data_IF_086526218883
#
_entry.id   IF_086526218883
#
_cell.length_a   1.000
_cell.length_b   1.000
_cell.length_c   1.000
_cell.angle_alpha   90.00
_cell.angle_beta   90.00
_cell.angle_gamma   90.00
#
_symmetry.space_group_name_H-M   'P 1'
#
loop_
_entity.id
_entity.type
_entity.pdbx_description
1 polymer ?
#
# COMPACT_ATOMS: atom_id res chain seq x y z
N UNK A 1 9.56 23.27 -33.86
CA UNK A 1 8.59 22.29 -33.13
C UNK A 1 6.88 22.10 -33.52
N UNK A 2 6.40 23.12 -32.90
CA UNK A 2 5.07 23.32 -33.01
C UNK A 2 4.75 23.30 -34.92
N UNK A 3 5.16 23.89 -35.38
CA UNK A 3 5.17 23.74 -36.77
C UNK A 3 5.42 22.82 -37.45
N UNK A 4 6.24 22.40 -37.39
CA UNK A 4 6.96 20.63 -38.11
C UNK A 4 5.74 20.03 -37.22
N UNK A 5 5.11 19.64 -35.98
CA UNK A 5 4.43 19.13 -35.83
C UNK A 5 3.25 19.12 -36.63
N UNK A 6 2.27 19.92 -36.56
CA UNK A 6 1.44 20.31 -37.28
C UNK A 6 1.65 19.52 -38.85
N UNK A 7 2.35 20.08 -39.28
CA UNK A 7 3.19 19.84 -40.83
C UNK A 7 2.80 18.15 -41.02
N UNK A 8 3.91 17.50 -40.17
CA UNK A 8 4.00 15.75 -40.25
C UNK A 8 2.62 15.56 -39.79
N UNK A 9 1.51 15.96 -38.59
CA UNK A 9 0.16 14.99 -38.51
C UNK A 9 -0.30 15.23 -40.10
N UNK A 10 0.00 16.15 -40.54
CA UNK A 10 -1.40 16.78 -41.95
C UNK A 10 -0.72 16.02 -43.04
N UNK A 11 0.89 15.87 -43.36
CA UNK A 11 1.23 15.28 -44.75
C UNK A 11 2.15 14.13 -44.53
N UNK A 12 2.19 13.48 -43.00
CA UNK A 12 3.12 12.63 -43.02
C UNK A 12 4.45 12.90 -43.33
N UNK A 13 5.39 11.93 -43.04
CA UNK A 13 6.68 12.15 -42.90
C UNK A 13 7.62 11.79 -44.15
N UNK A 14 6.84 11.36 -45.42
CA UNK A 14 7.43 11.38 -46.67
C UNK A 14 7.15 12.75 -46.99
N UNK A 15 6.39 13.82 -46.88
CA UNK A 15 6.31 15.08 -47.34
C UNK A 15 7.59 15.72 -47.73
N UNK A 16 7.62 15.98 -49.15
CA UNK A 16 8.68 16.98 -49.47
C UNK A 16 8.84 18.28 -49.59
N UNK A 17 9.92 18.98 -48.87
CA UNK A 17 9.55 20.24 -48.64
C UNK A 17 11.12 20.80 -49.53
N UNK A 18 10.83 21.85 -50.37
CA UNK A 18 11.75 22.18 -50.74
C UNK A 18 12.73 23.54 -50.64
N UNK A 19 13.84 23.51 -49.97
CA UNK A 19 14.50 24.81 -49.44
C UNK A 19 15.51 25.19 -50.00
N UNK A 20 16.23 25.88 -50.54
CA UNK A 20 17.73 26.66 -51.27
C UNK A 20 17.83 25.37 -52.13
N UNK A 21 16.89 25.50 -53.03
CA UNK A 21 17.25 24.28 -54.42
C UNK A 21 17.20 23.00 -54.04
N UNK A 22 17.30 22.54 -52.82
CA UNK A 22 17.28 20.90 -52.26
C UNK A 22 16.10 20.70 -51.68
N UNK A 23 15.88 18.97 -52.16
CA UNK A 23 14.73 18.70 -51.73
C UNK A 23 14.71 17.65 -50.20
N UNK A 24 14.03 17.82 -49.51
CA UNK A 24 14.08 17.83 -47.75
C UNK A 24 12.80 16.81 -47.51
N UNK A 25 12.40 15.54 -46.75
CA UNK A 25 11.55 14.88 -46.23
C UNK A 25 11.26 15.90 -44.59
N UNK A 26 10.02 15.53 -44.33
CA UNK A 26 10.00 16.41 -42.78
C UNK A 26 10.65 15.06 -42.13
N UNK A 27 10.42 13.91 -41.98
CA UNK A 27 11.18 12.88 -41.33
C UNK A 27 12.58 13.23 -41.18
N UNK A 28 12.99 13.80 -42.46
CA UNK A 28 14.64 14.26 -42.39
C UNK A 28 14.56 15.50 -41.39
N UNK A 29 14.19 16.70 -41.82
CA UNK A 29 14.18 17.61 -41.10
C UNK A 29 13.60 17.68 -39.27
N UNK A 30 12.87 16.52 -39.22
CA UNK A 30 12.41 16.03 -37.58
C UNK A 30 13.73 15.39 -37.09
N UNK A 31 14.35 14.97 -37.59
CA UNK A 31 15.66 14.19 -37.72
C UNK A 31 16.58 14.81 -36.98
N UNK A 32 17.25 15.93 -37.76
CA UNK A 32 18.01 16.81 -37.50
C UNK A 32 17.86 17.54 -36.47
N UNK A 33 16.66 18.49 -36.60
CA UNK A 33 15.95 18.77 -35.16
C UNK A 33 15.88 18.42 -34.05
N UNK A 34 15.54 16.86 -33.75
CA UNK A 34 15.62 15.98 -32.96
C UNK A 34 17.18 16.49 -32.29
N UNK A 35 18.06 15.50 -33.43
CA UNK A 35 19.60 15.85 -32.85
C UNK A 35 20.10 16.72 -32.18
N UNK A 36 19.78 18.00 -32.35
CA UNK A 36 19.85 19.60 -32.11
C UNK A 36 19.72 19.56 -30.85
N UNK A 37 17.85 19.27 -30.47
CA UNK A 37 16.99 19.83 -29.83
C UNK A 37 18.09 18.78 -28.53
N UNK A 38 18.37 17.47 -28.97
CA UNK A 38 19.27 16.71 -27.67
C UNK A 38 20.69 17.51 -27.32
N UNK A 39 21.19 17.59 -28.63
CA UNK A 39 22.49 18.32 -28.07
C UNK A 39 22.21 19.62 -27.10
N UNK A 40 21.49 20.13 -27.21
CA UNK A 40 20.86 21.67 -26.62
C UNK A 40 20.72 21.45 -25.33
N UNK A 41 19.76 20.15 -25.52
CA UNK A 41 19.21 19.93 -23.67
C UNK A 41 17.68 20.42 -24.12
N UNK A 42 17.11 20.69 -24.92
CA UNK A 42 15.47 20.70 -24.78
C UNK A 42 14.88 20.05 -25.03
N UNK A 43 14.65 19.39 -24.19
CA UNK A 43 13.90 18.13 -23.42
C UNK A 43 12.15 18.22 -24.50
N UNK A 44 12.26 19.18 -23.94
CA UNK A 44 10.43 19.16 -24.68
C UNK A 44 10.28 19.30 -26.20
N UNK A 45 11.28 20.18 -27.01
CA UNK A 45 11.26 19.95 -28.30
C UNK A 45 11.93 18.29 -28.85
N UNK A 46 12.93 17.77 -27.85
CA UNK A 46 13.59 15.77 -28.59
C UNK A 46 11.59 15.26 -27.59
N UNK A 47 11.39 15.36 -26.95
CA UNK A 47 10.05 14.70 -26.42
C UNK A 47 8.66 14.99 -27.58
N UNK A 48 8.61 15.49 -27.76
CA UNK A 48 7.85 16.30 -28.98
C UNK A 48 8.12 15.66 -30.45
N UNK A 49 9.45 15.77 -30.53
CA UNK A 49 10.04 15.20 -31.84
C UNK A 49 9.97 13.81 -32.20
N UNK A 50 10.18 13.23 -30.79
CA UNK A 50 10.42 11.50 -31.02
C UNK A 50 9.00 11.10 -30.86
N UNK A 51 7.82 12.04 -30.47
CA UNK A 51 6.81 10.75 -30.20
C UNK A 51 5.95 11.33 -31.91
N UNK A 52 6.37 12.45 -32.59
CA UNK A 52 6.00 12.41 -33.94
C UNK A 52 6.35 11.46 -34.88
N UNK A 53 7.64 11.24 -34.46
CA UNK A 53 8.64 10.36 -35.61
C UNK A 53 8.27 9.18 -35.07
N UNK A 54 7.55 8.89 -34.15
CA UNK A 54 7.20 7.19 -33.60
C UNK A 54 7.95 6.70 -33.13
N UNK A 55 9.35 7.11 -32.65
CA UNK A 55 10.56 6.82 -31.75
C UNK A 55 10.03 6.24 -30.83
N UNK A 56 10.43 4.83 -30.71
CA UNK A 56 10.53 3.73 -29.13
C UNK A 56 12.29 3.72 -28.77
N UNK A 57 11.78 2.74 -27.53
CA UNK A 57 12.89 2.54 -27.10
C UNK A 57 12.82 1.22 -26.67
N UNK A 58 13.99 -0.08 -27.61
CA UNK A 58 13.84 -1.61 -27.33
C UNK A 58 13.83 -2.06 -26.41
N UNK A 59 14.61 -1.38 -24.96
CA UNK A 59 14.45 -2.21 -23.76
C UNK A 59 13.28 -2.04 -23.37
N UNK A 60 12.01 -1.39 -23.88
CA UNK A 60 10.46 -1.22 -23.12
C UNK A 60 10.25 -2.84 -22.90
N UNK A 61 10.77 -3.77 -23.42
CA UNK A 61 9.86 -5.61 -23.28
C UNK A 61 11.26 -6.26 -22.03
N UNK A 62 12.38 -5.37 -22.31
CA UNK A 62 13.23 -5.72 -20.75
C UNK A 62 12.84 -5.70 -19.94
N UNK A 63 12.15 -4.17 -19.28
CA UNK A 63 11.69 -3.53 -18.46
C UNK A 63 10.28 -3.89 -18.29
N UNK A 64 9.31 -4.43 -19.12
CA UNK A 64 8.35 -4.99 -18.85
C UNK A 64 8.06 -6.39 -18.16
N UNK A 65 9.29 -7.15 -18.63
CA UNK A 65 9.47 -8.22 -18.19
C UNK A 65 10.22 -8.44 -16.42
N UNK A 66 11.36 -7.31 -16.13
CA UNK A 66 11.43 -7.29 -14.76
C UNK A 66 10.03 -6.69 -13.73
N UNK A 67 9.28 -6.15 -14.50
CA UNK A 67 8.10 -5.49 -13.81
C UNK A 67 7.61 -6.69 -13.33
N UNK A 68 7.64 -7.58 -14.07
CA UNK A 68 6.46 -8.90 -14.25
C UNK A 68 6.66 -9.56 -13.46
N UNK A 69 8.29 -10.59 -13.33
CA UNK A 69 8.85 -11.18 -12.66
C UNK A 69 9.01 -10.54 -11.22
N UNK A 70 8.88 -9.17 -10.74
CA UNK A 70 8.71 -8.81 -9.67
C UNK A 70 7.42 -8.95 -9.24
N UNK A 71 6.57 -9.64 -9.62
CA UNK A 71 5.33 -9.56 -9.41
C UNK A 71 4.10 -8.33 -9.49
N UNK A 72 4.62 -7.52 -10.26
CA UNK A 72 3.62 -6.26 -10.42
C UNK A 72 3.05 -6.58 -12.31
N UNK A 73 2.11 -5.50 -12.11
CA UNK A 73 1.34 -5.27 -13.56
C UNK A 73 1.94 -3.65 -14.03
N UNK A 74 1.61 -3.57 -14.98
CA UNK A 74 1.81 -2.28 -16.11
C UNK A 74 0.62 -1.56 -16.06
N UNK A 75 0.21 -0.89 -16.07
CA UNK A 75 -0.98 0.22 -16.66
C UNK A 75 -0.49 1.22 -17.46
N UNK A 76 -0.46 1.32 -18.56
CA UNK A 76 -0.06 2.61 -19.43
C UNK A 76 -1.30 3.51 -19.80
N UNK A 77 -1.85 4.74 -20.04
CA UNK A 77 -2.13 5.62 -20.60
C UNK A 77 -3.23 5.74 -19.42
N UNK A 78 -4.18 6.98 -19.68
CA UNK A 78 -5.05 7.58 -18.76
C UNK A 78 -6.57 6.14 -18.77
N UNK A 79 -7.06 5.67 -19.30
CA UNK A 79 -7.62 4.65 -19.53
C UNK A 79 -7.13 3.31 -18.70
N UNK A 80 -7.68 3.01 -17.42
CA UNK A 80 -7.23 2.06 -16.98
C UNK A 80 -8.11 0.52 -16.87
N UNK A 81 -8.11 0.14 -18.41
CA UNK A 81 -9.09 -0.71 -18.65
C UNK A 81 -8.03 -2.06 -18.68
N UNK A 82 -8.84 -3.04 -18.91
CA UNK A 82 -7.18 -4.59 -18.82
C UNK A 82 -6.81 -4.87 -19.94
N UNK A 83 -7.24 -3.67 -21.06
CA UNK A 83 -6.58 -3.74 -22.59
C UNK A 83 -5.53 -2.95 -22.56
N UNK A 84 -5.36 -2.26 -21.26
CA UNK A 84 -4.15 -1.16 -21.10
C UNK A 84 -3.28 -1.79 -19.85
N UNK A 85 -3.08 -2.86 -19.66
CA UNK A 85 -2.82 -3.32 -18.36
C UNK A 85 -2.06 -4.96 -18.44
N UNK A 86 -0.77 -5.12 -18.87
CA UNK A 86 0.07 -5.79 -18.71
C UNK A 86 0.30 -6.48 -17.61
N UNK A 87 0.31 -7.77 -17.72
CA UNK A 87 0.34 -9.06 -16.67
C UNK A 87 1.21 -9.90 -17.05
N UNK A 88 1.64 -9.86 -18.32
CA UNK A 88 2.39 -10.92 -18.77
C UNK A 88 3.44 -10.66 -20.08
N UNK A 89 4.78 -10.82 -20.24
CA UNK A 89 5.35 -10.42 -21.15
C UNK A 89 5.15 -10.16 -22.07
N UNK A 90 5.64 -9.10 -23.21
CA UNK A 90 5.53 -8.58 -24.55
C UNK A 90 6.33 -7.38 -25.14
N UNK A 91 6.32 -7.61 -26.62
CA UNK A 91 7.24 -7.19 -27.32
C UNK A 91 6.80 -5.69 -27.40
N UNK A 92 8.49 -4.29 -27.43
CA UNK A 92 8.06 -3.55 -27.47
C UNK A 92 7.22 -2.81 -28.37
N UNK A 93 7.11 -3.47 -29.65
CA UNK A 93 5.96 -2.66 -30.82
C UNK A 93 4.68 -2.46 -30.18
N UNK A 94 3.94 -3.97 -29.46
CA UNK A 94 2.49 -3.82 -28.61
C UNK A 94 2.79 -2.99 -27.42
N UNK A 95 3.72 -2.72 -26.86
CA UNK A 95 3.68 -2.40 -25.24
C UNK A 95 3.42 -0.24 -26.16
N UNK A 96 4.47 0.21 -27.32
CA UNK A 96 3.89 1.14 -27.53
C UNK A 96 2.76 1.24 -28.50
N UNK A 97 2.33 0.12 -29.06
CA UNK A 97 0.95 0.62 -29.94
C UNK A 97 -0.12 0.62 -28.76
N UNK A 98 -0.17 -0.25 -27.73
CA UNK A 98 -0.60 0.22 -26.42
C UNK A 98 -0.77 1.48 -25.83
N UNK A 99 0.14 1.80 -26.07
CA UNK A 99 0.69 3.11 -25.20
C UNK A 99 -0.20 4.47 -26.00
N UNK A 100 0.13 4.38 -27.43
CA UNK A 100 -0.34 4.84 -28.47
C UNK A 100 -1.87 4.67 -28.46
N UNK A 101 -3.01 4.09 -27.95
CA UNK A 101 -4.30 3.65 -28.14
C UNK A 101 -4.61 4.15 -26.94
N UNK A 102 -3.61 4.38 -26.01
CA UNK A 102 -4.71 4.62 -24.48
C UNK A 102 -4.23 6.04 -23.89
N UNK A 103 -3.12 6.50 -24.47
CA UNK A 103 -2.81 7.86 -23.66
C UNK A 103 -3.85 8.81 -24.15
N UNK A 104 -3.85 9.94 -23.58
CA UNK A 104 -4.37 10.91 -24.64
C UNK A 104 -3.99 12.23 -25.62
N UNK A 105 -4.76 12.84 -26.25
CA UNK A 105 -4.55 13.22 -27.05
C UNK A 105 -2.97 14.69 -26.49
N UNK A 106 -2.45 14.44 -25.45
CA UNK A 106 -1.71 15.62 -24.70
C UNK A 106 -0.58 15.39 -25.84
N UNK A 107 0.42 16.12 -26.02
CA UNK A 107 1.60 16.50 -26.76
C UNK A 107 2.92 15.95 -25.25
N UNK A 108 3.25 14.59 -26.36
CA UNK A 108 4.25 14.14 -26.44
C UNK A 108 4.30 13.18 -25.10
N UNK A 109 2.99 12.64 -24.49
CA UNK A 109 2.23 12.09 -23.86
C UNK A 109 2.78 10.23 -24.20
N UNK A 110 3.12 9.92 -25.04
CA UNK A 110 3.76 8.90 -25.38
C UNK A 110 5.09 8.49 -24.95
N UNK A 111 5.32 9.45 -25.20
CA UNK A 111 7.22 9.19 -25.49
C UNK A 111 7.50 9.50 -23.51
N UNK A 112 6.57 10.30 -23.22
CA UNK A 112 6.81 10.35 -21.45
C UNK A 112 6.33 9.51 -20.74
N UNK A 113 5.74 8.55 -21.02
CA UNK A 113 4.67 7.27 -20.90
C UNK A 113 5.90 6.32 -20.66
N UNK A 114 6.78 6.29 -21.93
CA UNK A 114 8.06 5.36 -22.22
C UNK A 114 9.17 5.46 -21.07
N UNK A 115 9.19 7.00 -20.94
CA UNK A 115 10.77 7.84 -20.27
C UNK A 115 9.89 7.22 -18.26
N UNK A 116 8.93 7.26 -18.62
CA UNK A 116 8.39 6.79 -16.84
C UNK A 116 8.26 5.42 -16.69
N UNK A 117 8.04 4.35 -17.42
CA UNK A 117 8.30 2.73 -17.93
C UNK A 117 9.61 2.17 -17.46
N UNK A 118 10.48 2.93 -18.55
CA UNK A 118 12.17 2.72 -17.95
C UNK A 118 12.69 3.19 -16.33
N UNK A 119 11.99 4.49 -16.30
CA UNK A 119 12.54 4.65 -15.10
C UNK A 119 12.25 4.16 -13.55
N UNK A 120 11.16 3.65 -13.97
CA UNK A 120 10.13 2.75 -13.00
C UNK A 120 10.71 1.10 -12.90
N UNK A 121 11.21 0.66 -14.07
CA UNK A 121 11.79 -0.68 -14.19
C UNK A 121 13.46 -0.81 -13.46
N UNK A 122 13.66 0.39 -13.84
CA UNK A 122 15.03 0.89 -13.06
C UNK A 122 15.38 1.11 -11.70
N UNK A 123 14.09 1.74 -11.10
CA UNK A 123 13.92 1.31 -9.49
C UNK A 123 13.49 0.33 -9.19
N UNK A 124 12.79 -0.27 -9.78
CA UNK A 124 12.46 -1.81 -9.13
C UNK A 124 13.55 -2.81 -8.96
N UNK A 125 14.50 -2.76 -9.94
CA UNK A 125 16.04 -3.36 -9.57
C UNK A 125 16.85 -2.65 -8.78
N UNK A 126 16.95 -1.71 -8.26
CA UNK A 126 17.33 -1.14 -7.74
C UNK A 126 17.37 -1.13 -6.19
N UNK A 127 16.11 -0.54 -6.25
CA UNK A 127 15.39 -0.26 -4.42
C UNK A 127 13.73 -0.81 -5.05
N UNK A 128 13.79 -2.21 -4.58
CA UNK A 128 12.43 -2.91 -4.76
C UNK A 128 11.40 -2.61 -3.57
N UNK A 129 12.28 -2.16 -2.63
CA UNK A 129 11.45 -2.09 -1.49
C UNK A 129 10.32 -0.63 -1.43
N UNK A 130 10.60 0.16 -2.10
CA UNK A 130 9.87 1.05 -2.84
C UNK A 130 8.75 0.91 -3.36
N UNK A 131 8.72 -0.44 -3.97
CA UNK A 131 7.49 -0.84 -4.60
C UNK A 131 6.71 -2.08 -3.80
N UNK A 132 7.19 -2.13 -2.44
CA UNK A 132 6.27 -3.42 -1.50
C UNK A 132 5.30 -3.07 -1.67
N UNK A 133 4.37 -2.00 -1.46
CA UNK A 133 3.20 -2.28 -1.13
C UNK A 133 1.86 -1.77 -2.94
N UNK A 134 2.69 -1.52 -3.83
CA UNK A 134 2.25 -1.43 -5.44
C UNK A 134 2.27 -2.82 -6.23
N UNK A 135 1.22 -3.10 -6.33
CA UNK A 135 0.74 -4.70 -7.06
C UNK A 135 0.57 -4.16 -9.00
N UNK A 136 -0.49 -2.53 -8.93
CA UNK A 136 0.26 -2.18 -10.16
C UNK A 136 0.54 -0.78 -10.61
N UNK A 137 1.63 -1.15 -11.12
CA UNK A 137 2.31 0.52 -11.63
C UNK A 137 1.52 1.00 -12.71
N UNK A 138 0.56 2.39 -12.00
CA UNK A 138 0.00 3.03 -13.36
C UNK A 138 0.72 4.20 -13.79
N UNK A 139 1.50 4.19 -14.90
CA UNK A 139 2.08 5.60 -15.47
C UNK A 139 1.62 6.58 -15.24
N UNK A 140 0.32 6.80 -15.57
CA UNK A 140 0.09 8.71 -15.80
C UNK A 140 -0.69 8.25 -14.42
N UNK A 141 -0.75 7.85 -13.07
CA UNK A 141 -0.28 8.31 -12.30
C UNK A 141 1.05 8.98 -11.26
N UNK A 142 2.04 8.52 -12.03
CA UNK A 142 3.16 9.01 -11.95
C UNK A 142 3.82 10.50 -12.35
N UNK A 143 2.86 10.86 -13.40
CA UNK A 143 3.00 11.83 -14.40
C UNK A 143 1.87 12.94 -13.53
N UNK A 144 0.83 12.87 -13.02
CA UNK A 144 0.17 13.35 -12.48
C UNK A 144 0.64 13.78 -10.80
N UNK A 145 1.14 12.58 -10.07
CA UNK A 145 2.34 13.19 -8.83
C UNK A 145 3.09 14.09 -9.59
N UNK A 146 4.25 14.19 -10.18
CA UNK A 146 4.83 14.93 -10.93
C UNK A 146 4.22 16.09 -11.16
N UNK A 147 3.19 16.19 -11.85
CA UNK A 147 2.87 17.50 -12.58
C UNK A 147 2.09 18.41 -11.15
N UNK A 148 1.49 17.16 -9.78
CA UNK A 148 0.98 18.27 -8.63
C UNK A 148 2.07 18.88 -7.61
N UNK A 149 3.19 18.34 -8.19
CA UNK A 149 4.61 18.35 -6.98
C UNK A 149 5.03 20.16 -8.20
N UNK A 150 4.98 20.11 -9.29
CA UNK A 150 5.81 21.47 -10.10
C UNK A 150 4.73 21.91 -9.90
N UNK A 151 3.36 21.98 -10.13
CA UNK A 151 1.88 22.82 -9.85
C UNK A 151 2.00 23.43 -8.32
N UNK A 152 2.36 22.54 -7.47
CA UNK A 152 2.66 23.21 -6.13
C UNK A 152 4.06 24.15 -5.40
N UNK A 153 4.93 23.48 -6.23
CA UNK A 153 5.96 23.98 -6.48
C UNK A 153 6.66 25.48 -6.80
N UNK A 154 6.12 25.78 -7.84
CA UNK A 154 5.61 27.06 -9.29
C UNK A 154 4.52 27.44 -8.30
N UNK A 155 3.16 27.74 -8.12
CA UNK A 155 2.26 27.84 -7.99
C UNK A 155 1.39 27.86 -9.52
N UNK A 156 1.66 26.84 -10.00
CA UNK A 156 1.15 26.94 -11.54
C UNK A 156 -0.13 26.21 -12.16
N UNK A 157 -0.72 26.71 -12.79
CA UNK A 157 -2.17 25.69 -13.16
C UNK A 157 -1.27 24.94 -13.89
N UNK A 158 -2.75 23.56 -13.88
CA UNK A 158 -2.04 22.24 -14.14
C UNK A 158 -1.33 21.78 -15.53
N UNK A 159 -2.18 22.43 -15.89
CA UNK A 159 -1.40 22.78 -17.94
C UNK A 159 -0.11 22.86 -18.02
N UNK A 160 0.25 24.41 -17.62
CA UNK A 160 1.74 24.71 -17.29
C UNK A 160 2.41 23.72 -16.64
N UNK A 161 2.50 23.31 -15.28
CA UNK A 161 3.12 22.23 -14.90
C UNK A 161 3.78 21.37 -15.75
N UNK A 162 2.58 20.74 -15.93
CA UNK A 162 2.45 19.84 -17.65
C UNK A 162 4.08 19.71 -18.62
N UNK A 163 3.48 21.42 -19.20
CA UNK A 163 4.40 21.74 -19.91
C UNK A 163 5.92 21.97 -19.54
N UNK A 164 6.09 22.20 -17.94
CA UNK A 164 7.41 22.65 -17.42
C UNK A 164 7.74 21.06 -17.75
N UNK A 165 7.29 19.74 -17.00
CA UNK A 165 7.52 18.42 -16.88
C UNK A 165 8.08 18.28 -18.19
N UNK A 166 7.34 18.23 -19.38
CA UNK A 166 8.16 18.03 -20.68
C UNK A 166 9.48 18.47 -21.03
N UNK A 167 10.01 20.03 -20.05
CA UNK A 167 11.20 20.54 -20.46
C UNK A 167 12.34 19.98 -19.36
N UNK A 168 11.78 18.52 -18.69
CA UNK A 168 12.55 18.52 -17.82
C UNK A 168 13.13 17.56 -18.37
N UNK A 169 15.20 17.25 -17.71
CA UNK A 169 15.71 16.18 -18.17
C UNK A 169 15.67 15.08 -17.77
N UNK A 170 15.81 13.68 -18.71
CA UNK A 170 15.26 12.61 -18.29
C UNK A 170 15.65 11.90 -16.52
N UNK A 171 16.97 12.85 -16.21
CA UNK A 171 17.14 12.69 -14.92
C UNK A 171 16.94 13.37 -13.66
N UNK A 172 16.18 14.20 -14.04
CA UNK A 172 15.31 14.91 -13.23
C UNK A 172 14.54 14.73 -13.00
N UNK A 173 13.18 13.76 -14.08
CA UNK A 173 12.31 13.34 -14.20
C UNK A 173 12.59 11.87 -13.22
N UNK A 174 13.67 11.41 -13.40
CA UNK A 174 14.12 9.92 -12.81
C UNK A 174 14.14 10.52 -11.18
N UNK A 175 14.90 11.35 -10.41
CA UNK A 175 15.10 11.67 -9.34
C UNK A 175 13.90 12.27 -8.31
N UNK A 176 12.93 12.78 -9.45
CA UNK A 176 11.48 13.53 -8.73
C UNK A 176 10.61 12.02 -8.64
N UNK A 177 10.82 11.25 -9.24
CA UNK A 177 9.83 10.04 -9.25
C UNK A 177 10.37 9.40 -8.14
N UNK A 178 11.74 8.74 -8.04
CA UNK A 178 12.31 8.24 -6.85
C UNK A 178 11.95 9.16 -5.46
N UNK A 179 12.28 10.28 -5.34
CA UNK A 179 11.53 10.89 -4.16
C UNK A 179 10.34 11.16 -3.90
N UNK A 180 9.12 11.49 -4.67
CA UNK A 180 8.03 10.40 -4.61
C UNK A 180 7.77 9.60 -3.57
N UNK A 181 8.29 8.28 -4.43
CA UNK A 181 8.29 6.83 -4.00
C UNK A 181 9.13 6.42 -2.46
N UNK A 182 9.97 7.71 -2.43
CA UNK A 182 10.69 7.58 -0.80
C UNK A 182 9.55 8.58 0.42
N UNK A 183 9.25 9.03 -0.37
CA UNK A 183 8.50 9.95 0.77
C UNK A 183 7.71 9.04 1.22
N UNK A 184 6.35 8.51 0.20
CA UNK A 184 5.28 7.80 0.23
C UNK A 184 5.86 6.55 1.27
N UNK A 185 6.51 5.89 0.77
CA UNK A 185 7.61 4.58 1.88
C UNK A 185 7.56 5.28 3.01
N UNK A 186 8.07 6.45 3.78
CA UNK A 186 8.75 7.43 4.66
C UNK A 186 7.22 7.58 5.39
N UNK A 187 6.10 7.85 5.10
CA UNK A 187 5.10 8.16 5.51
C UNK A 187 4.31 7.04 5.93
N UNK A 188 4.30 5.75 5.26
CA UNK A 188 3.69 4.59 5.43
C UNK A 188 4.14 3.93 6.43
N UNK A 189 5.77 3.84 6.92
CA UNK A 189 6.33 3.58 8.10
C UNK A 189 6.26 4.27 9.09
N UNK A 190 5.82 5.74 8.97
CA UNK A 190 5.76 6.77 10.34
C UNK A 190 4.09 6.57 10.30
N UNK A 191 3.18 6.02 9.77
CA UNK A 191 1.88 5.31 10.16
C UNK A 191 1.88 4.15 11.26
N UNK A 192 2.41 3.24 10.74
CA UNK A 192 2.78 1.69 11.56
C UNK A 192 3.35 2.19 12.83
N UNK A 193 4.60 3.26 12.66
CA UNK A 193 4.83 3.34 14.29
C UNK A 193 4.01 3.85 15.32
N UNK A 194 2.69 4.86 15.16
CA UNK A 194 1.54 4.96 16.17
C UNK A 194 1.09 3.45 16.04
N UNK A 195 1.40 2.63 15.55
CA UNK A 195 0.33 1.35 15.72
C UNK A 195 1.25 0.44 17.15
N UNK A 196 2.70 1.18 17.64
CA UNK A 196 3.50 0.29 18.00
C UNK A 196 2.67 0.78 19.66
N UNK A 197 3.28 -0.36 20.85
CA UNK A 197 2.74 0.14 22.32
C UNK A 197 4.14 0.34 23.25
N UNK A 198 3.39 1.18 23.51
CA UNK A 198 4.92 1.84 24.85
C UNK A 198 4.36 1.10 26.04
N UNK A 199 5.16 0.42 26.36
CA UNK A 199 4.69 -0.01 28.06
C UNK A 199 5.96 0.42 28.93
N UNK A 200 5.40 0.33 30.36
CA UNK A 200 5.74 0.11 31.70
C UNK A 200 5.86 -0.46 32.61
N UNK A 201 6.62 -0.71 33.70
CA UNK A 201 6.43 -1.64 34.96
C UNK A 201 6.90 -2.88 34.73
N UNK A 202 7.21 -3.30 34.09
CA UNK A 202 7.93 -4.46 34.02
C UNK A 202 9.48 -4.29 32.87
N UNK A 203 10.48 -5.10 32.85
CA UNK A 203 11.99 -4.96 32.96
C UNK A 203 12.19 -6.05 31.25
N UNK A 204 11.35 -6.90 31.24
CA UNK A 204 11.33 -8.01 30.16
C UNK A 204 9.89 -8.24 29.93
N UNK A 205 10.11 -7.88 28.67
CA UNK A 205 8.36 -7.90 27.68
C UNK A 205 7.90 -9.55 27.59
N UNK A 206 9.37 -10.42 27.52
CA UNK A 206 9.39 -11.69 27.05
C UNK A 206 9.05 -12.49 27.93
N UNK A 207 8.93 -12.37 29.30
CA UNK A 207 8.25 -13.49 30.50
C UNK A 207 6.79 -12.78 30.61
N UNK A 208 6.16 -12.37 29.40
CA UNK A 208 4.57 -12.42 29.09
C UNK A 208 4.48 -13.94 27.97
N UNK A 209 3.94 -14.99 27.86
CA UNK A 209 3.60 -15.95 27.43
C UNK A 209 2.30 -16.67 28.20
N UNK A 210 1.71 -17.00 26.86
CA UNK A 210 0.40 -17.36 26.71
C UNK A 210 0.76 -18.94 27.89
N UNK A 211 0.02 -18.62 29.10
CA UNK A 211 -0.53 -20.06 29.71
C UNK A 211 -1.67 -21.24 29.26
N UNK A 212 -1.26 -22.36 28.66
CA UNK A 212 -2.05 -23.07 28.57
C UNK A 212 -2.49 -23.99 30.08
N UNK A 213 -3.61 -23.59 30.51
CA UNK A 213 -4.70 -24.31 30.98
C UNK A 213 -5.15 -26.07 30.09
N UNK A 214 -4.49 -27.01 30.39
CA UNK A 214 -5.28 -27.80 29.44
C UNK A 214 -6.66 -28.05 30.01
N UNK A 215 -7.91 -27.17 29.46
CA UNK A 215 -9.18 -27.20 29.42
C UNK A 215 -9.62 -28.97 28.25
N UNK A 216 -9.35 -29.71 29.27
CA UNK A 216 -10.09 -30.61 28.66
C UNK A 216 -11.69 -30.39 28.56
N UNK A 217 -12.20 -30.16 26.80
CA UNK A 217 -13.69 -30.92 26.89
C UNK A 217 -14.61 -30.53 25.70
N UNK A 218 -13.38 -29.73 24.67
CA UNK A 218 -14.23 -28.93 23.18
C UNK A 218 -13.66 -29.10 22.07
N UNK A 219 -13.17 -29.95 21.41
CA UNK A 219 -12.83 -30.56 20.79
C UNK A 219 -13.89 -30.32 19.14
N UNK A 220 -13.49 -29.32 18.20
CA UNK A 220 -14.52 -29.31 16.86
C UNK A 220 -13.82 -29.57 15.49
N UNK A 221 -14.18 -30.39 14.31
CA UNK A 221 -13.61 -30.43 13.13
C UNK A 221 -12.71 -28.94 12.54
N UNK A 222 -14.25 -28.18 12.60
CA UNK A 222 -13.92 -27.09 12.01
C UNK A 222 -13.70 -25.62 12.89
N UNK A 223 -12.69 -24.89 13.21
CA UNK A 223 -12.64 -23.88 13.78
C UNK A 223 -13.10 -22.11 13.61
N UNK A 224 -13.30 -22.43 11.77
CA UNK A 224 -13.78 -21.69 11.06
C UNK A 224 -14.84 -21.19 11.44
N UNK A 225 -15.69 -22.75 11.16
CA UNK A 225 -17.09 -22.91 10.98
C UNK A 225 -17.56 -22.08 13.16
N UNK A 226 -16.68 -22.76 13.61
CA UNK A 226 -17.34 -22.56 14.99
C UNK A 226 -17.17 -21.14 15.83
N UNK A 227 -16.09 -20.11 14.95
CA UNK A 227 -16.16 -18.78 15.14
C UNK A 227 -17.36 -18.28 14.67
N UNK A 228 -17.62 -18.40 13.51
CA UNK A 228 -18.65 -17.75 12.56
C UNK A 228 -19.76 -17.77 13.59
N UNK A 229 -20.14 -18.91 14.22
CA UNK A 229 -21.44 -19.29 15.07
C UNK A 229 -21.25 -18.84 16.42
N UNK A 230 -20.01 -18.41 16.91
CA UNK A 230 -20.22 -18.04 18.46
C UNK A 230 -19.75 -16.86 18.34
N UNK A 231 -19.72 -15.67 16.82
CA UNK A 231 -19.64 -14.65 16.68
C UNK A 231 -21.06 -13.85 16.99
N UNK A 232 -21.54 -14.77 16.21
CA UNK A 232 -23.30 -14.37 16.13
C UNK A 232 -24.22 -14.22 17.07
N UNK A 233 -23.58 -15.21 18.54
CA UNK A 233 -24.13 -15.59 19.51
C UNK A 233 -24.00 -14.26 20.54
N UNK A 234 -25.52 -13.66 21.06
CA UNK A 234 -25.22 -12.31 21.17
C UNK A 234 -25.48 -12.52 23.03
N UNK A 235 -24.19 -11.84 24.06
CA UNK A 235 -24.44 -12.14 24.68
C UNK A 235 -23.25 -12.87 25.32
N UNK A 236 -22.12 -12.03 26.51
CA UNK A 236 -20.72 -12.01 27.04
C UNK A 236 -21.24 -12.57 28.57
N UNK A 237 -20.17 -13.31 29.36
CA UNK A 237 -20.31 -13.52 30.16
C UNK A 237 -19.89 -12.36 31.24
N UNK A 238 -20.66 -12.06 32.63
CA UNK A 238 -19.99 -10.80 33.27
C UNK A 238 -18.15 -10.57 33.56
N UNK A 239 -17.90 -11.96 33.61
CA UNK A 239 -16.87 -11.87 33.86
C UNK A 239 -16.09 -11.32 32.44
N UNK A 240 -16.22 -11.34 31.57
CA UNK A 240 -15.57 -10.81 30.50
C UNK A 240 -15.15 -8.94 30.29
N UNK A 241 -16.72 -8.76 30.63
CA UNK A 241 -16.48 -7.54 30.66
C UNK A 241 -16.29 -6.41 31.52
N UNK A 242 -15.96 -7.52 32.81
CA UNK A 242 -15.15 -6.89 34.33
C UNK A 242 -13.77 -7.16 33.84
N UNK A 243 -13.68 -8.09 32.89
CA UNK A 243 -12.44 -8.07 32.54
C UNK A 243 -11.63 -6.57 31.59
N UNK A 244 -12.77 -6.36 31.05
CA UNK A 244 -11.95 -5.25 30.33
C UNK A 244 -12.10 -4.19 30.79
N UNK A 245 -13.11 -4.38 31.76
CA UNK A 245 -13.25 -2.61 32.93
C UNK A 245 -11.45 -3.10 33.52
N UNK A 246 -10.82 -3.83 34.34
CA UNK A 246 -9.78 -4.00 34.98
C UNK A 246 -8.90 -3.94 33.57
N UNK A 247 -8.84 -4.23 32.69
CA UNK A 247 -7.36 -4.25 31.74
C UNK A 247 -7.56 -2.43 31.03
N UNK A 248 -8.70 -1.92 31.39
CA UNK A 248 -8.59 -0.44 30.91
C UNK A 248 -7.64 0.95 32.06
N UNK A 249 -7.99 0.10 33.27
CA UNK A 249 -7.01 0.72 34.73
C UNK A 249 -5.68 0.49 33.70
N UNK A 250 -4.87 -0.15 33.07
CA UNK A 250 -3.62 -0.53 32.49
C UNK A 250 -3.06 -0.29 31.19
N UNK A 251 -4.08 0.31 30.91
CA UNK A 251 -4.14 0.82 29.30
C UNK A 251 -4.75 2.40 29.06
N UNK A 252 -4.54 3.20 27.90
CA UNK A 252 -4.83 4.19 27.46
C UNK A 252 -6.35 4.40 27.32
N UNK A 253 -6.89 3.19 26.36
CA UNK A 253 -7.69 2.78 26.06
C UNK A 253 -7.71 1.77 24.80
N UNK A 254 -8.93 0.90 24.90
CA UNK A 254 -8.70 -0.11 23.54
C UNK A 254 -10.09 0.41 22.67
N UNK A 255 -9.45 0.32 21.23
CA UNK A 255 -9.87 0.31 20.04
C UNK A 255 -10.76 -0.66 19.37
N UNK A 256 -11.53 -1.54 19.25
CA UNK A 256 -12.59 -2.47 18.76
C UNK A 256 -13.01 -2.58 17.78
N UNK A 257 -12.89 -3.41 16.48
CA UNK A 257 -13.60 -2.64 15.20
C UNK A 257 -12.30 -1.77 14.56
N UNK A 258 -13.04 -1.16 13.35
CA UNK A 258 -12.13 -0.08 12.91
C UNK A 258 -11.61 1.00 13.27
N UNK A 259 -10.31 0.69 13.26
CA UNK A 259 -9.15 1.86 13.90
C UNK A 259 -9.29 2.91 13.60
N UNK A 260 -9.92 3.44 12.16
CA UNK A 260 -10.06 4.79 12.13
C UNK A 260 -11.57 5.43 12.08
N UNK A 261 -12.33 4.85 13.06
CA UNK A 261 -13.58 4.95 13.56
C UNK A 261 -13.70 5.36 14.83
N UNK A 262 -13.73 6.57 14.97
CA UNK A 262 -13.72 6.96 16.43
C UNK A 262 -14.52 6.46 17.56
N UNK A 263 -15.91 5.74 16.89
CA UNK A 263 -16.84 5.41 17.68
C UNK A 263 -16.19 4.03 18.24
N UNK A 264 -15.57 3.62 17.63
CA UNK A 264 -14.95 2.06 17.88
C UNK A 264 -13.40 2.84 19.16
N UNK A 265 -13.42 3.44 19.81
CA UNK A 265 -12.54 3.92 20.75
C UNK A 265 -13.39 3.42 22.20
N UNK A 266 -12.98 2.81 23.17
CA UNK A 266 -13.31 2.74 24.57
C UNK A 266 -11.98 2.88 24.99
N UNK A 267 -11.69 4.04 26.09
CA UNK A 267 -10.77 4.67 26.68
C UNK A 267 -10.58 4.08 28.24
N UNK A 268 -9.94 4.23 28.92
CA UNK A 268 -9.59 4.48 30.42
C UNK A 268 -10.56 5.47 31.17
N UNK A 269 -10.57 6.61 30.47
CA UNK A 269 -11.83 7.32 31.63
C UNK A 269 -13.04 6.96 31.55
N UNK A 270 -13.61 6.11 30.91
CA UNK A 270 -14.58 5.93 30.83
C UNK A 270 -14.95 4.69 32.67
N UNK A 271 -13.92 3.90 33.08
CA UNK A 271 -13.90 3.57 34.05
C UNK A 271 -13.60 4.68 35.50
N UNK A 272 -13.43 5.92 35.25
CA UNK A 272 -13.77 6.61 36.48
C UNK A 272 -15.17 7.23 36.54
N UNK A 273 -15.82 6.81 35.64
CA UNK A 273 -17.38 7.04 36.35
C UNK A 273 -18.33 5.99 36.31
N UNK A 274 -17.63 4.80 36.49
CA UNK A 274 -17.98 3.10 36.06
C UNK A 274 -17.59 2.41 37.03
N UNK A 275 -18.78 1.68 37.41
CA UNK A 275 -18.20 0.19 38.52
C UNK A 275 -18.06 -1.15 37.87
N UNK A 276 -16.92 -2.00 38.05
CA UNK A 276 -16.64 -3.06 37.73
C UNK A 276 -18.18 -4.12 37.70
N UNK A 277 -18.76 -3.95 36.37
CA UNK A 277 -19.89 -4.74 36.05
C UNK A 277 -21.12 -4.17 35.82
N UNK A 278 -20.98 -2.72 36.08
CA UNK A 278 -22.31 -1.71 35.71
C UNK A 278 -22.82 -2.04 34.33
N UNK A 279 -24.21 -2.06 33.90
CA UNK A 279 -24.97 -2.16 32.95
C UNK A 279 -24.59 -1.50 31.66
N UNK A 280 -24.51 -0.04 31.98
CA UNK A 280 -24.09 0.99 31.18
C UNK A 280 -23.10 0.45 30.21
N UNK A 281 -22.09 0.38 31.13
CA UNK A 281 -20.33 -0.48 30.66
C UNK A 281 -21.08 -1.98 29.57
N UNK A 282 -21.59 -2.70 30.25
CA UNK A 282 -21.56 -3.49 29.31
C UNK A 282 -22.51 -3.43 28.25
N UNK A 283 -22.49 -2.65 27.88
CA UNK A 283 -23.97 -2.31 26.74
C UNK A 283 -23.04 -1.63 25.90
N UNK A 284 -22.02 -0.66 26.53
CA UNK A 284 -21.66 0.07 25.64
C UNK A 284 -20.26 -0.96 24.92
N UNK A 285 -19.74 -1.75 25.81
CA UNK A 285 -18.83 -2.88 25.30
C UNK A 285 -19.81 -3.58 24.17
N UNK A 286 -20.97 -4.13 24.47
CA UNK A 286 -21.67 -5.00 23.43
C UNK A 286 -21.89 -4.04 22.16
N UNK A 287 -22.48 -2.97 22.57
CA UNK A 287 -22.69 -2.26 21.06
C UNK A 287 -21.60 -2.22 20.50
N UNK A 288 -19.63 -1.79 20.57
CA UNK A 288 -18.63 -1.93 19.84
C UNK A 288 -18.28 -3.50 19.06
N UNK A 289 -18.63 -4.39 19.88
CA UNK A 289 -18.52 -5.75 19.87
C UNK A 289 -19.48 -6.12 18.52
N UNK A 290 -20.74 -5.40 18.67
CA UNK A 290 -21.78 -5.67 17.04
C UNK A 290 -21.61 -4.84 16.54
N UNK A 291 -20.52 -3.64 16.31
CA UNK A 291 -20.50 -2.87 14.89
C UNK A 291 -19.76 -3.76 14.34
N UNK A 292 -18.93 -4.81 14.31
CA UNK A 292 -18.08 -5.42 13.56
C UNK A 292 -19.65 -6.24 12.79
N UNK A 293 -19.12 -5.91 11.44
CA UNK A 293 -19.99 -7.12 10.36
C UNK A 293 -19.75 -8.23 10.51
N UNK A 294 -18.44 -8.95 10.10
CA UNK A 294 -18.15 -10.14 10.14
C UNK A 294 -18.01 -11.18 11.49
N UNK A 295 -18.60 -12.05 11.70
CA UNK A 295 -19.09 -12.75 12.93
C UNK A 295 -17.47 -13.40 13.36
N UNK A 296 -17.11 -14.17 12.45
CA UNK A 296 -16.02 -14.91 12.86
C UNK A 296 -14.60 -14.01 12.94
N UNK A 297 -14.82 -12.75 12.65
CA UNK A 297 -13.62 -11.29 12.92
C UNK A 297 -13.99 -10.91 14.33
N UNK A 298 -15.19 -10.45 14.34
CA UNK A 298 -15.85 -10.35 16.02
C UNK A 298 -15.66 -11.24 17.13
N UNK A 299 -15.56 -12.55 16.56
CA UNK A 299 -15.69 -13.73 17.82
C UNK A 299 -13.57 -13.91 17.86
N UNK A 300 -13.32 -13.38 17.41
CA UNK A 300 -11.27 -12.97 17.16
C UNK A 300 -11.44 -11.85 17.82
N UNK A 301 -12.14 -10.66 17.97
CA UNK A 301 -11.41 -9.49 18.67
C UNK A 301 -12.23 -10.00 20.58
N UNK A 302 -13.12 -11.22 20.37
CA UNK A 302 -13.40 -11.42 21.33
C UNK A 302 -12.28 -12.37 22.52
N UNK A 303 -12.03 -13.10 21.35
CA UNK A 303 -10.91 -13.95 22.24
C UNK A 303 -9.77 -13.52 22.36
N UNK A 304 -9.45 -12.42 21.25
CA UNK A 304 -8.18 -11.21 21.73
C UNK A 304 -8.35 -10.30 22.76
N UNK A 305 -9.25 -10.12 23.77
CA UNK A 305 -9.91 -9.39 24.55
C UNK A 305 -9.94 -9.84 25.60
N UNK A 306 -10.04 -11.22 25.76
CA UNK A 306 -9.60 -12.24 26.64
C UNK A 306 -8.28 -12.75 27.11
N UNK A 307 -7.60 -12.74 25.79
CA UNK A 307 -6.26 -13.22 26.05
C UNK A 307 -5.46 -11.85 26.70
N UNK A 308 -5.62 -10.58 26.14
CA UNK A 308 -5.41 -9.92 27.29
C UNK A 308 -5.41 -9.36 28.26
N UNK A 309 -6.94 -10.14 28.78
CA UNK A 309 -7.74 -9.59 29.91
C UNK A 309 -6.84 -10.77 30.81
N UNK A 310 -6.09 -11.92 30.35
CA UNK A 310 -5.24 -12.69 31.17
C UNK A 310 -4.09 -12.35 31.34
N UNK A 311 -3.15 -11.62 30.42
CA UNK A 311 -1.94 -10.60 30.24
C UNK A 311 -1.90 -9.74 31.59
N UNK A 312 -2.64 -8.94 31.73
CA UNK A 312 -3.09 -7.71 32.40
C UNK A 312 -3.19 -8.31 34.07
N UNK A 313 -4.12 -9.09 34.13
CA UNK A 313 -4.57 -9.55 35.41
C UNK A 313 -3.09 -10.48 36.07
N UNK A 314 -2.48 -10.84 35.13
CA UNK A 314 -0.59 -11.77 35.47
C UNK A 314 0.12 -10.77 35.19
N UNK A 315 0.49 -9.73 34.83
CA UNK A 315 1.12 -8.03 35.20
C UNK A 315 0.31 -7.11 36.10
N UNK A 316 -0.05 -6.98 36.72
CA UNK A 316 -0.40 -6.21 37.67
C UNK A 316 0.48 -4.68 37.66
N UNK A 317 1.62 -4.70 37.29
CA UNK A 317 2.62 -3.50 36.96
C UNK A 317 2.77 -3.57 35.68
N UNK A 318 1.98 -3.81 34.64
CA UNK A 318 2.11 -3.47 33.52
C UNK A 318 1.13 -2.15 33.32
N UNK A 319 1.94 -1.05 32.56
CA UNK A 319 1.11 0.08 31.66
C UNK A 319 1.49 0.25 31.14
N UNK A 320 0.61 0.57 29.55
CA UNK A 320 0.29 0.86 28.02
C UNK A 320 0.12 2.51 28.22
N UNK A 321 0.91 2.97 27.46
CA UNK A 321 0.59 4.61 27.23
C UNK A 321 -0.19 4.59 26.19
N UNK A 322 -0.32 3.75 25.12
CA UNK A 322 -1.13 3.72 24.35
C UNK A 322 -2.70 3.33 24.35
N UNK A 323 -3.56 3.38 23.39
CA UNK A 323 -4.36 2.94 22.60
C UNK A 323 -4.20 1.33 22.55
N UNK A 324 -4.65 0.28 22.56
CA UNK A 324 -4.37 -1.26 22.14
C UNK A 324 -5.48 -0.94 21.06
N UNK A 325 -4.79 -1.01 19.51
CA UNK A 325 -5.87 -1.62 18.41
C UNK A 325 -6.07 -2.77 17.91
N UNK A 326 -6.80 -3.39 18.42
CA UNK A 326 -7.25 -4.97 18.18
C UNK A 326 -7.21 -5.45 16.66
N UNK A 327 -7.88 -4.70 15.95
CA UNK A 327 -7.85 -4.69 14.63
C UNK A 327 -5.84 -4.92 13.88
N UNK A 328 -5.09 -3.96 14.49
CA UNK A 328 -3.57 -4.40 14.48
C UNK A 328 -2.94 -5.54 15.25
N UNK A 329 -3.61 -5.82 15.98
CA UNK A 329 -2.98 -6.97 17.03
C UNK A 329 -3.25 -8.03 16.24
N UNK A 330 -4.38 -8.10 15.94
CA UNK A 330 -4.62 -9.71 15.21
C UNK A 330 -4.13 -9.36 13.64
N UNK A 331 -3.71 -8.62 13.26
CA UNK A 331 -3.09 -7.96 11.87
C UNK A 331 -1.73 -8.95 11.89
N UNK A 332 -1.43 -8.50 12.81
CA UNK A 332 0.24 -8.78 13.30
C UNK A 332 0.44 -10.44 13.90
N UNK A 333 -0.90 -10.99 14.56
CA UNK A 333 -0.74 -12.04 15.04
C UNK A 333 -0.92 -13.20 13.59
N UNK A 334 -1.83 -13.00 13.20
CA UNK A 334 -2.23 -14.11 11.51
C UNK A 334 -0.63 -13.44 10.93
N UNK A 335 0.28 -12.40 10.86
CA UNK A 335 1.11 -12.58 10.06
C UNK A 335 2.48 -13.50 11.20
N UNK A 336 2.16 -13.18 12.15
CA UNK A 336 3.52 -14.08 12.44
C UNK A 336 3.00 -15.53 12.57
N UNK A 337 1.47 -15.70 12.82
CA UNK A 337 1.08 -17.27 12.47
C UNK A 337 1.53 -17.81 11.14
N UNK A 338 1.53 -17.11 10.23
CA UNK A 338 1.99 -17.65 9.01
C UNK A 338 3.69 -17.47 8.81
N UNK A 339 4.41 -16.69 8.89
CA UNK A 339 5.66 -16.87 9.02
C UNK A 339 6.42 -17.99 9.63
N UNK A 340 6.09 -18.48 11.26
CA UNK A 340 6.12 -19.35 11.64
C UNK A 340 6.36 -20.75 11.00
N UNK A 341 5.31 -20.78 9.32
CA UNK A 341 4.90 -21.96 9.20
C UNK A 341 5.86 -21.59 7.84
N UNK A 342 5.91 -20.62 7.06
CA UNK A 342 6.36 -19.93 5.59
C UNK A 342 7.21 -19.14 5.59
N UNK A 343 8.56 -19.39 5.99
CA UNK A 343 9.54 -18.22 6.27
C UNK A 343 10.36 -17.91 4.65
N UNK A 344 9.98 -18.31 3.65
CA UNK A 344 10.29 -17.71 2.69
C UNK A 344 9.12 -16.81 1.39
N UNK A 345 7.81 -16.70 2.45
CA UNK A 345 6.54 -16.09 1.29
C UNK A 345 6.27 -14.81 1.51
N UNK A 346 5.97 -13.97 0.69
CA UNK A 346 6.04 -12.35 0.83
C UNK A 346 4.27 -12.52 1.49
N UNK A 347 4.76 -12.08 3.00
CA UNK A 347 3.22 -12.02 3.21
C UNK A 347 2.32 -11.22 3.12
N UNK A 348 3.03 -10.10 2.29
CA UNK A 348 1.90 -8.76 1.83
C UNK A 348 0.79 -9.09 0.20
N UNK A 349 1.52 -10.64 -0.35
CA UNK A 349 1.39 -11.10 -1.45
C UNK A 349 -0.08 -12.10 -0.96
N UNK A 350 0.53 -13.04 -0.19
CA UNK A 350 -0.38 -13.87 0.37
C UNK A 350 -1.08 -14.08 1.45
N UNK A 351 -1.47 -12.52 1.83
CA UNK A 351 -2.70 -12.16 2.92
C UNK A 351 -4.29 -13.06 2.93
N UNK A 352 -4.40 -13.05 2.10
CA UNK A 352 -5.54 -13.63 2.30
C UNK A 352 -5.63 -15.12 2.52
N UNK A 353 -4.83 -15.51 1.85
CA UNK A 353 -4.60 -17.27 2.80
C UNK A 353 -4.50 -17.04 3.64
N UNK A 354 -3.27 -16.20 4.45
CA UNK A 354 -2.92 -16.39 5.93
C UNK A 354 -4.00 -15.83 6.50
N UNK A 355 -5.16 -15.13 5.69
CA UNK A 355 -6.04 -14.57 7.24
C UNK A 355 -7.33 -16.27 7.18
N UNK A 356 -7.24 -16.88 5.87
CA UNK A 356 -7.61 -17.56 5.74
C UNK A 356 -7.65 -18.98 6.75
N UNK A 357 -6.11 -19.33 6.60
CA UNK A 357 -5.10 -19.99 7.58
C UNK A 357 -5.67 -19.65 9.51
N UNK A 358 -5.79 -18.42 9.45
CA UNK A 358 -5.45 -18.32 10.65
C UNK A 358 -6.93 -18.02 11.34
N UNK A 359 -8.00 -18.37 10.52
CA UNK A 359 -9.62 -18.73 11.08
C UNK A 359 -9.50 -20.09 11.56
N UNK A 360 -8.90 -21.08 10.56
CA UNK A 360 -8.72 -22.58 11.34
C UNK A 360 -8.22 -22.78 12.49
N UNK A 361 -6.77 -22.31 13.09
CA UNK A 361 -6.62 -22.08 14.29
C UNK A 361 -7.36 -22.47 15.25
N UNK A 362 -7.23 -23.25 15.99
CA UNK A 362 -7.63 -23.45 17.35
C UNK A 362 -7.63 -22.67 18.15
N UNK A 363 -8.57 -22.16 19.52
CA UNK A 363 -8.55 -20.92 20.24
C UNK A 363 -7.06 -20.86 20.78
N UNK A 364 -6.26 -21.45 21.74
CA UNK A 364 -5.43 -21.83 22.04
C UNK A 364 -3.97 -21.46 21.01
N UNK A 365 -4.37 -21.92 19.69
CA UNK A 365 -3.15 -21.18 18.85
C UNK A 365 -3.38 -19.87 18.59
N UNK A 366 -4.88 -19.40 18.11
CA UNK A 366 -4.67 -18.38 18.10
C UNK A 366 -4.48 -17.04 19.47
N UNK A 367 -4.55 -18.16 20.64
CA UNK A 367 -4.46 -17.43 22.15
C UNK A 367 -2.75 -17.24 22.01
N UNK A 368 -1.86 -18.17 21.63
CA UNK A 368 -0.37 -18.23 21.42
C UNK A 368 0.17 -16.91 20.74
N UNK A 369 -0.74 -16.64 19.45
CA UNK A 369 0.08 -15.58 18.37
C UNK A 369 -0.73 -14.24 18.74
N UNK A 370 -1.78 -14.26 19.34
CA UNK A 370 -2.20 -13.19 19.95
C UNK A 370 -0.98 -12.27 21.06
N UNK A 371 -0.22 -13.06 22.05
CA UNK A 371 0.34 -13.33 23.29
C UNK A 371 2.20 -12.67 22.07
N UNK A 372 2.51 -13.07 21.17
CA UNK A 372 3.46 -12.82 20.64
C UNK A 372 3.42 -11.72 19.58
N UNK A 373 2.28 -11.53 19.29
CA UNK A 373 1.87 -10.29 18.58
C UNK A 373 2.22 -8.99 19.67
N UNK A 374 1.22 -9.29 20.71
CA UNK A 374 1.02 -8.15 21.95
C UNK A 374 2.64 -7.65 21.95
N UNK A 375 3.69 -8.70 22.50
CA UNK A 375 5.23 -8.58 22.76
C UNK A 375 5.69 -8.23 21.65
N UNK A 376 5.51 -8.62 20.20
CA UNK A 376 6.09 -7.87 19.30
C UNK A 376 5.51 -6.45 18.94
N UNK A 377 4.78 -6.48 19.06
CA UNK A 377 4.52 -4.90 19.44
C UNK A 377 5.03 -3.81 20.76
N UNK A 378 5.32 -4.27 21.95
CA UNK A 378 5.65 -3.35 22.86
C UNK A 378 6.82 -3.74 22.59
N UNK A 379 7.87 -4.99 21.93
CA UNK A 379 9.39 -4.54 21.97
C UNK A 379 10.02 -3.98 20.64
N UNK A 380 9.47 -3.94 19.43
CA UNK A 380 9.35 -3.10 18.41
C UNK A 380 9.98 -2.15 18.42
N UNK A 381 10.41 -1.36 19.39
CA UNK A 381 11.02 -0.01 18.55
C UNK A 381 12.32 0.48 17.95
N UNK A 382 13.04 -0.69 17.52
CA UNK A 382 13.67 -0.76 16.23
C UNK A 382 13.98 -1.67 15.06
N UNK A 383 13.52 -1.31 13.93
CA UNK A 383 13.96 -1.91 12.71
C UNK A 383 13.67 -1.06 11.47
#
# INVERSE_FOLDING_TARGET
>A
AHALSLLYKRHGGDYKIFWQEEEFTLAFIAKQHYEMASQCHDWAVARRLADISGKFDDRLEDVLLDIIISQKRLAVGRAYSEKATFSKPHDSHLIVNTIKEFCGNNVAEGVLTQEIILHLGHLIRIEPELFSNIITLRTWYFVQLLVGQISRERELSIGDAYEILLGFAPHDIYNRLRAILQSFTKEVKELRQLEHLSGSGIENFEQIQAQHKETKDFQTDDWALWREHSGMISGLPRTFYKGIWHLLHQCKGLVIGDKYNIQSRIGSETTYESTAGERNFELRIDSLLQSIDAPDYRQLNIELIEALAKIFRQTPELKIDNDIILDVLIGYAVRIAWNSHNESANYDEQKAQAWENFYKLSPQETEKNFVDAFVYLLTSQES
#
